data_IF_074706764970
#
_entry.id   IF_074706764970
#
_cell.length_a   1.000
_cell.length_b   1.000
_cell.length_c   1.000
_cell.angle_alpha   90.00
_cell.angle_beta   90.00
_cell.angle_gamma   90.00
#
_symmetry.space_group_name_H-M   'P 1'
#
loop_
_entity.id
_entity.type
_entity.pdbx_description
1 polymer ?
#
# COMPACT_ATOMS: atom_id res chain seq x y z
N UNK A 1 -1.97 8.80 -8.92
CA UNK A 1 -1.35 7.61 -7.53
C UNK A 1 0.19 8.00 -7.49
N UNK A 2 0.71 8.00 -8.69
CA UNK A 2 2.33 8.19 -8.79
C UNK A 2 3.22 9.22 -8.02
N UNK A 3 2.27 10.59 -7.84
CA UNK A 3 2.97 11.77 -7.05
C UNK A 3 2.34 11.62 -6.05
N UNK A 4 1.55 10.87 -5.35
CA UNK A 4 1.05 10.65 -3.87
C UNK A 4 1.87 9.47 -3.31
N UNK A 5 2.32 8.84 -4.27
CA UNK A 5 3.24 7.65 -4.22
C UNK A 5 4.84 8.34 -3.51
N UNK A 6 4.95 8.77 -4.38
CA UNK A 6 6.56 10.10 -4.35
C UNK A 6 6.40 10.28 -3.62
N UNK A 7 5.36 11.17 -3.07
CA UNK A 7 5.46 12.63 -1.83
C UNK A 7 5.76 11.23 -0.39
N UNK A 8 4.78 10.10 -0.29
CA UNK A 8 4.49 9.41 0.87
C UNK A 8 5.74 8.83 0.75
N UNK A 9 6.91 8.09 0.17
CA UNK A 9 8.16 7.44 0.01
C UNK A 9 8.99 8.53 0.24
N UNK A 10 9.18 9.58 -0.16
CA UNK A 10 9.91 11.05 0.35
C UNK A 10 9.75 11.30 1.68
N UNK A 11 8.64 11.43 2.14
CA UNK A 11 8.47 11.75 3.95
C UNK A 11 8.37 10.63 4.34
N UNK A 12 8.10 9.49 4.55
CA UNK A 12 8.81 8.35 5.42
C UNK A 12 9.92 8.18 5.21
N UNK A 13 10.54 7.68 4.36
CA UNK A 13 12.15 7.92 4.12
C UNK A 13 13.17 9.02 5.18
N UNK A 14 12.51 10.24 5.15
CA UNK A 14 12.85 11.43 6.01
C UNK A 14 12.55 11.67 7.19
N UNK A 15 11.59 11.25 7.62
CA UNK A 15 11.35 10.74 8.98
C UNK A 15 12.06 9.29 9.53
N UNK A 16 12.21 8.38 9.08
CA UNK A 16 12.63 7.16 9.29
C UNK A 16 14.41 6.88 9.31
N UNK A 17 14.79 8.08 8.35
CA UNK A 17 16.38 8.38 8.69
C UNK A 17 16.63 8.87 10.15
N UNK A 18 15.73 9.92 10.74
CA UNK A 18 16.70 10.02 12.11
C UNK A 18 16.18 9.55 13.24
N UNK A 19 15.16 8.03 13.22
CA UNK A 19 14.93 7.05 13.65
C UNK A 19 15.34 5.37 13.83
N UNK A 20 15.19 5.41 12.34
CA UNK A 20 15.89 4.31 12.15
C UNK A 20 17.41 3.63 11.98
N UNK A 21 18.28 2.69 12.23
CA UNK A 21 19.36 2.25 11.22
C UNK A 21 18.89 1.88 9.77
N UNK A 22 17.78 1.81 9.03
CA UNK A 22 17.36 1.17 7.91
C UNK A 22 16.58 1.72 7.40
N UNK A 23 16.30 3.35 7.31
CA UNK A 23 14.88 3.81 6.79
C UNK A 23 14.42 3.53 5.33
N UNK A 24 14.66 3.27 4.78
CA UNK A 24 14.40 2.56 3.20
C UNK A 24 13.67 1.03 3.52
N UNK A 25 14.15 0.28 4.28
CA UNK A 25 13.19 -0.87 4.72
C UNK A 25 12.25 -0.80 5.17
N UNK A 26 12.02 0.29 6.39
CA UNK A 26 11.02 0.51 6.62
C UNK A 26 9.82 1.69 6.53
N UNK A 27 10.59 2.32 5.35
CA UNK A 27 9.71 3.20 4.01
C UNK A 27 9.09 2.36 3.29
N UNK A 28 9.41 1.27 2.56
CA UNK A 28 9.40 0.83 1.71
C UNK A 28 8.43 -0.51 1.98
N UNK A 29 8.46 -0.78 3.07
CA UNK A 29 7.25 -1.89 4.31
C UNK A 29 6.27 -1.43 4.21
N UNK A 30 5.94 -0.09 4.49
CA UNK A 30 4.71 0.89 4.84
C UNK A 30 4.08 0.90 3.44
N UNK A 31 5.27 1.13 2.75
CA UNK A 31 4.45 1.73 1.35
C UNK A 31 3.82 0.57 0.61
N UNK A 32 4.49 -0.46 0.91
CA UNK A 32 4.23 -2.20 0.05
C UNK A 32 2.97 -2.31 0.99
N UNK A 33 2.76 -2.13 2.02
CA UNK A 33 1.91 -2.37 3.03
C UNK A 33 0.31 -1.70 3.04
N UNK A 34 0.73 -0.38 2.21
CA UNK A 34 -0.85 -0.11 1.84
C UNK A 34 -1.16 0.28 0.69
N UNK A 35 0.26 -0.16 -0.45
CA UNK A 35 -0.47 -0.03 -1.99
C UNK A 35 -0.83 -1.58 -2.27
N UNK A 36 -0.46 -2.72 -1.56
CA UNK A 36 -1.14 -3.96 -1.86
C UNK A 36 -2.59 -4.06 -0.83
N UNK A 37 -2.56 -3.71 0.04
CA UNK A 37 -3.64 -3.02 0.40
C UNK A 37 -5.12 -2.81 -0.03
N UNK A 38 -4.63 -1.76 -1.13
CA UNK A 38 -5.43 -0.88 -1.73
C UNK A 38 -5.57 -1.89 -2.91
N UNK A 39 -4.93 -2.21 -3.59
CA UNK A 39 -5.03 -2.96 -4.74
C UNK A 39 -5.69 -4.36 -4.78
N UNK A 40 -4.80 -5.09 -3.53
CA UNK A 40 -6.29 -6.14 -3.23
C UNK A 40 -7.64 -5.98 -2.96
N UNK A 41 -8.11 -4.33 -2.34
CA UNK A 41 -9.41 -3.88 -2.13
C UNK A 41 -10.16 -3.54 -3.84
N UNK A 42 -9.29 -2.96 -4.82
CA UNK A 42 -9.74 -2.51 -5.57
C UNK A 42 -10.08 -3.97 -6.34
N UNK A 43 -9.02 -4.71 -6.57
CA UNK A 43 -9.26 -6.13 -7.16
C UNK A 43 -10.69 -6.76 -7.00
N UNK A 44 -10.81 -7.04 -5.61
CA UNK A 44 -12.30 -7.55 -4.54
C UNK A 44 -13.62 -6.90 -5.41
N UNK A 45 -13.10 -5.49 -5.07
CA UNK A 45 -14.54 -4.46 -5.27
C UNK A 45 -14.87 -4.63 -6.96
N UNK A 46 -13.60 -4.72 -7.83
CA UNK A 46 -14.02 -4.94 -9.25
C UNK A 46 -14.14 -6.10 -9.64
N UNK A 47 -14.04 -7.69 -9.81
CA UNK A 47 -14.25 -8.79 -9.10
C UNK A 47 -15.84 -8.64 -8.88
N UNK A 48 -15.98 -8.21 -7.45
CA UNK A 48 -17.58 -8.02 -7.15
C UNK A 48 -18.44 -7.06 -8.12
N UNK A 49 -18.00 -6.03 -8.46
CA UNK A 49 -19.17 -4.96 -9.20
C UNK A 49 -19.11 -5.29 -10.86
N UNK A 50 -17.96 -6.24 -11.56
CA UNK A 50 -18.07 -6.27 -12.82
C UNK A 50 -18.64 -7.56 -13.16
N UNK A 51 -18.04 -8.46 -12.12
CA UNK A 51 -18.49 -10.15 -12.83
C UNK A 51 -19.22 -10.54 -11.95
N UNK A 52 -19.71 -10.05 -10.52
CA UNK A 52 -20.08 -10.50 -9.15
C UNK A 52 -19.77 -11.92 -8.99
N UNK A 53 -18.66 -12.26 -8.93
CA UNK A 53 -18.30 -13.30 -8.05
C UNK A 53 -17.38 -12.94 -7.22
N UNK A 54 -17.32 -13.63 -6.41
CA UNK A 54 -16.11 -12.99 -5.19
C UNK A 54 -14.69 -14.59 -5.04
N UNK A 55 -13.61 -13.74 -4.95
CA UNK A 55 -12.34 -14.87 -4.68
C UNK A 55 -12.41 -15.78 -4.14
N UNK A 56 -13.55 -16.12 -3.49
CA UNK A 56 -14.12 -17.27 -2.77
C UNK A 56 -14.88 -18.40 -3.16
N UNK A 57 -15.26 -17.96 -4.46
CA UNK A 57 -16.37 -18.68 -5.43
C UNK A 57 -15.31 -18.87 -6.20
N UNK A 58 -14.19 -18.93 -6.94
CA UNK A 58 -13.39 -19.12 -7.90
C UNK A 58 -12.79 -20.27 -7.25
N UNK A 59 -12.55 -20.70 -5.98
CA UNK A 59 -12.08 -22.13 -5.89
C UNK A 59 -12.67 -22.04 -4.37
N UNK A 60 -14.05 -22.88 -4.53
CA UNK A 60 -14.21 -23.63 -3.13
C UNK A 60 -14.08 -24.07 -2.34
N UNK A 61 -12.90 -25.54 -3.12
CA UNK A 61 -12.76 -26.59 -2.11
C UNK A 61 -11.93 -26.11 -0.72
N UNK A 62 -10.69 -24.73 -1.24
CA UNK A 62 -9.89 -23.91 -0.21
C UNK A 62 -9.73 -22.69 -0.10
N UNK A 63 -11.12 -21.65 -0.17
CA UNK A 63 -11.01 -20.32 -0.73
C UNK A 63 -10.11 -19.56 0.42
N UNK A 64 -9.80 -19.65 1.93
CA UNK A 64 -8.68 -19.06 2.74
C UNK A 64 -7.29 -19.52 1.92
N UNK A 65 -6.39 -20.22 1.33
CA UNK A 65 -5.75 -20.56 0.75
C UNK A 65 -5.60 -19.97 -0.04
N UNK A 66 -6.59 -19.68 -1.14
CA UNK A 66 -6.51 -19.35 -2.56
C UNK A 66 -6.36 -17.57 -2.16
N UNK A 67 -7.42 -17.06 -1.45
CA UNK A 67 -7.50 -15.81 -0.96
C UNK A 67 -5.90 -15.30 -0.33
N UNK A 68 -5.01 -16.44 0.16
CA UNK A 68 -3.99 -15.97 0.94
C UNK A 68 -2.60 -16.03 -0.58
N UNK A 69 -2.76 -16.76 -1.54
CA UNK A 69 -1.87 -16.67 -2.63
C UNK A 69 -2.04 -15.69 -3.29
N UNK A 70 -2.95 -14.96 -3.58
CA UNK A 70 -4.02 -14.23 -4.49
C UNK A 70 -2.84 -12.68 -3.25
N UNK A 71 -3.35 -12.69 -2.04
CA UNK A 71 -2.59 -11.42 -1.42
C UNK A 71 -1.36 -11.26 -1.60
N UNK A 72 -0.42 -13.20 -1.45
CA UNK A 72 0.97 -12.88 -1.79
C UNK A 72 1.39 -12.52 -3.06
N UNK A 73 0.83 -12.79 -4.30
CA UNK A 73 1.18 -12.71 -5.37
C UNK A 73 0.57 -10.90 -5.83
N UNK A 74 0.09 -10.42 -5.26
CA UNK A 74 -0.34 -8.91 -5.03
C UNK A 74 0.85 -8.21 -4.39
N UNK A 75 1.08 -8.85 -3.47
CA UNK A 75 2.11 -8.40 -2.53
C UNK A 75 3.61 -8.64 -3.27
N UNK A 76 4.03 -9.38 -3.74
CA UNK A 76 5.32 -9.57 -4.41
C UNK A 76 5.13 -9.01 -5.90
N UNK A 77 4.39 -8.75 -6.55
CA UNK A 77 4.41 -7.51 -7.55
C UNK A 77 4.29 -6.15 -7.03
N UNK A 78 3.98 -5.89 -6.18
CA UNK A 78 4.03 -4.37 -5.52
C UNK A 78 5.28 -4.56 -4.94
N UNK A 79 5.82 -5.34 -4.29
CA UNK A 79 6.93 -5.35 -3.50
C UNK A 79 8.51 -5.30 -4.97
N UNK A 80 8.30 -6.28 -5.67
CA UNK A 80 8.72 -5.91 -7.15
C UNK A 80 9.07 -4.60 -7.47
N UNK A 81 8.08 -3.67 -7.56
CA UNK A 81 7.88 -2.40 -8.40
C UNK A 81 8.11 -1.18 -7.37
N UNK A 82 8.00 -1.38 -6.23
CA UNK A 82 8.46 -0.46 -5.04
C UNK A 82 10.35 -0.63 -4.69
N UNK A 83 10.44 -1.88 -5.08
CA UNK A 83 11.89 -1.65 -4.92
C UNK A 83 12.84 -1.63 -6.09
N UNK A 84 12.07 -2.10 -7.11
CA UNK A 84 13.19 -1.70 -8.66
C UNK A 84 12.77 0.06 -9.05
N UNK A 85 11.87 0.11 -8.54
CA UNK A 85 11.72 1.74 -8.39
C UNK A 85 12.41 2.77 -7.57
N UNK A 86 12.43 2.49 -6.25
CA UNK A 86 12.47 3.74 -5.45
C UNK A 86 13.87 3.08 -4.52
N UNK A 87 15.02 3.64 -5.21
CA UNK A 87 16.44 3.22 -4.54
C UNK A 87 16.56 4.83 -3.72
N UNK A 88 17.85 4.16 -2.75
CA UNK A 88 17.98 5.77 -1.66
C UNK A 88 18.00 7.05 -2.83
N UNK A 89 19.16 6.33 -3.83
CA UNK A 89 19.42 7.34 -4.79
C UNK A 89 18.25 8.19 -5.51
N UNK A 90 17.66 7.06 -6.03
CA UNK A 90 16.25 7.88 -6.53
C UNK A 90 15.86 9.55 -5.54
N UNK A 91 15.18 8.74 -4.27
CA UNK A 91 15.08 9.52 -3.08
C UNK A 91 15.60 10.44 -2.49
N UNK A 92 17.12 10.70 -2.75
CA UNK A 92 17.84 12.02 -2.45
C UNK A 92 18.12 12.77 -3.74
N UNK A 93 18.21 12.30 -4.99
CA UNK A 93 18.78 12.91 -5.91
C UNK A 93 17.47 13.48 -6.79
N UNK A 94 16.02 12.97 -7.00
CA UNK A 94 14.65 13.18 -7.82
C UNK A 94 13.99 13.81 -6.75
N UNK A 95 13.31 13.31 -5.53
CA UNK A 95 12.66 12.74 -4.98
C UNK A 95 12.67 14.05 -4.15
N UNK A 96 13.79 14.42 -3.25
CA UNK A 96 14.02 15.49 -2.21
C UNK A 96 13.83 16.99 -2.99
N UNK A 97 14.58 17.17 -4.09
CA UNK A 97 14.93 18.40 -4.79
C UNK A 97 13.23 18.89 -5.02
N UNK A 98 12.54 17.92 -5.71
CA UNK A 98 11.18 17.93 -6.11
C UNK A 98 10.24 18.40 -5.12
N UNK A 99 10.71 17.89 -3.63
CA UNK A 99 9.54 18.07 -2.55
C UNK A 99 10.09 18.77 -1.10
N UNK A 100 11.61 19.18 -1.16
CA UNK A 100 11.46 19.78 -0.12
C UNK A 100 11.10 21.06 0.84
N UNK A 101 10.63 21.51 -0.63
CA UNK A 101 10.39 23.26 -0.37
C UNK A 101 8.94 22.90 -0.81
N UNK A 102 7.94 21.80 -0.24
CA UNK A 102 6.38 22.06 -0.32
C UNK A 102 5.79 22.51 0.46
N UNK A 103 4.74 22.99 0.55
CA UNK A 103 3.75 23.73 1.14
C UNK A 103 3.28 22.20 1.98
N UNK A 104 3.07 21.33 1.25
CA UNK A 104 1.91 20.32 1.96
C UNK A 104 3.24 19.68 3.14
N UNK A 105 4.56 19.82 3.14
CA UNK A 105 5.49 19.29 4.44
C UNK A 105 4.90 20.24 6.04
N UNK A 106 4.92 21.43 5.69
CA UNK A 106 4.56 22.16 6.67
C UNK A 106 3.22 21.98 7.29
N UNK A 107 2.54 21.31 6.82
CA UNK A 107 0.89 21.20 6.87
C UNK A 107 0.73 19.70 7.56
N UNK A 108 1.08 18.83 7.09
CA UNK A 108 0.99 17.49 7.08
C UNK A 108 2.06 16.88 8.18
N UNK A 109 1.78 16.66 9.28
CA UNK A 109 2.88 16.19 10.12
C UNK A 109 3.64 14.02 9.31
N UNK A 110 4.93 14.45 10.00
CA UNK A 110 5.24 13.26 9.63
C UNK A 110 4.10 11.85 10.29
N UNK A 111 3.73 12.20 11.79
CA UNK A 111 3.23 10.75 11.67
C UNK A 111 2.10 10.61 11.45
N UNK A 112 1.63 11.75 10.98
CA UNK A 112 -0.23 11.50 10.39
C UNK A 112 0.24 10.55 8.88
N UNK A 113 1.42 10.82 8.46
CA UNK A 113 1.62 9.67 7.13
C UNK A 113 1.71 8.30 7.63
N UNK A 114 2.08 8.13 8.78
CA UNK A 114 2.11 6.45 9.46
C UNK A 114 0.99 6.41 9.62
N UNK A 115 0.24 7.14 10.40
CA UNK A 115 -0.70 6.79 10.56
C UNK A 115 -2.29 6.56 9.28
N UNK A 116 -1.96 7.61 8.53
CA UNK A 116 -2.68 7.73 7.10
C UNK A 116 -2.03 6.19 6.26
N UNK A 117 -0.87 5.53 6.27
CA UNK A 117 -0.64 4.47 5.68
C UNK A 117 -1.13 3.33 6.87
N UNK A 118 -1.30 2.78 7.48
CA UNK A 118 -1.72 2.12 8.99
C UNK A 118 -3.35 2.06 8.33
N UNK A 119 -4.28 3.52 8.70
CA UNK A 119 -5.41 3.72 8.44
C UNK A 119 -5.75 2.88 7.65
N UNK A 120 -5.08 2.96 6.73
CA UNK A 120 -5.72 2.75 4.83
C UNK A 120 -5.44 1.19 5.14
N UNK A 121 -4.54 0.25 5.48
CA UNK A 121 -4.26 -0.80 5.72
C UNK A 121 -5.57 -1.43 6.12
N UNK A 122 -5.65 -1.22 7.81
CA UNK A 122 -6.96 -1.58 8.38
C UNK A 122 -8.33 -1.54 7.81
N UNK A 123 -8.50 0.06 6.88
CA UNK A 123 -9.88 -0.24 6.32
C UNK A 123 -9.89 -0.57 5.10
N UNK A 124 -8.82 -1.12 4.52
CA UNK A 124 -9.15 -1.41 2.92
C UNK A 124 -9.49 -3.21 3.56
N UNK A 125 -8.82 -3.61 3.97
CA UNK A 125 -8.71 -4.84 4.78
C UNK A 125 -10.39 -5.41 5.41
N UNK A 126 -10.79 -4.94 6.40
CA UNK A 126 -11.64 -4.56 6.65
C UNK A 126 -12.84 -3.92 5.85
N UNK A 127 -12.50 -3.07 4.86
CA UNK A 127 -13.97 -2.90 4.04
C UNK A 127 -13.81 -4.45 2.74
N UNK A 128 -12.85 -4.88 2.29
CA UNK A 128 -12.64 -6.38 1.77
C UNK A 128 -13.58 -7.13 2.12
N UNK A 129 -13.15 -7.80 3.51
CA UNK A 129 -14.36 -8.41 4.40
C UNK A 129 -15.67 -8.01 4.65
N UNK A 130 -15.76 -6.84 4.88
CA UNK A 130 -17.30 -6.83 4.63
C UNK A 130 -17.85 -6.95 3.20
N UNK A 131 -17.23 -6.37 2.08
CA UNK A 131 -17.61 -6.53 1.11
C UNK A 131 -18.01 -8.25 0.79
N UNK A 132 -17.10 -9.18 1.02
CA UNK A 132 -17.24 -10.30 0.95
C UNK A 132 -17.96 -11.33 2.26
N UNK A 133 -18.69 -10.48 3.29
CA UNK A 133 -19.67 -11.10 4.26
C UNK A 133 -20.69 -10.54 3.90
N UNK A 134 -21.24 -9.03 3.40
CA UNK A 134 -22.18 -9.00 3.02
C UNK A 134 -23.02 -9.56 2.23
N UNK A 135 -22.33 -10.15 1.07
CA UNK A 135 -22.47 -10.58 -0.42
C UNK A 135 -22.42 -12.16 -0.68
N UNK A 136 -21.72 -12.81 0.85
CA UNK A 136 -22.33 -14.43 1.33
C UNK A 136 -23.51 -14.60 1.42
N UNK A 137 -24.22 -13.25 2.28
CA UNK A 137 -25.09 -13.75 2.68
C UNK A 137 -26.83 -13.05 1.23
#
# INVERSE_FOLDING_TARGET
>A
MKLLIDYIIYRLFWIYQKKDPAPLATTTSLVILTVTSSVYFICTLTLKVVFNISIDDIYPENPRLFTAIYIFGIGGIVYWWVKKRYTEKYITTTLAPKFKGSKYNKMIKGWMIIIACLLCFFACGILASMIDWFFRR
#
